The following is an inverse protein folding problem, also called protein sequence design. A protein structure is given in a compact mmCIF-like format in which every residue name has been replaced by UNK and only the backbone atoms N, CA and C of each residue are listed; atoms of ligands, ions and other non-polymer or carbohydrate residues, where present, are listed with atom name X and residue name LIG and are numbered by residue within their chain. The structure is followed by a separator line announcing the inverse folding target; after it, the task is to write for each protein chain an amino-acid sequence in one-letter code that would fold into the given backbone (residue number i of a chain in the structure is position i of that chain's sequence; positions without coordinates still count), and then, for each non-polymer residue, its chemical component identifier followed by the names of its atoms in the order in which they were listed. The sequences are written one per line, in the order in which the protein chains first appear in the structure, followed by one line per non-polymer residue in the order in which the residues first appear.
data_IF_821141581591
#
_entry.id   IF_821141581591
#
_cell.length_a   1.000
_cell.length_b   1.000
_cell.length_c   1.000
_cell.angle_alpha   90.00
_cell.angle_beta   90.00
_cell.angle_gamma   90.00
#
_symmetry.space_group_name_H-M   'P 1'
#
loop_
_entity.id
_entity.type
_entity.pdbx_description
1 polymer ?
#
# COMPACT_ATOMS: atom_id res chain seq x y z
N UNK A 1 35.58 -37.46 -22.95
CA UNK A 1 35.10 -36.83 -21.92
C UNK A 1 33.26 -36.21 -21.93
N UNK A 2 32.87 -36.83 -20.82
CA UNK A 2 31.13 -36.35 -20.42
C UNK A 2 31.14 -35.12 -20.21
N UNK A 3 30.49 -34.28 -20.82
CA UNK A 3 30.52 -32.94 -20.88
C UNK A 3 29.20 -32.33 -18.89
N UNK A 4 29.74 -32.01 -18.03
CA UNK A 4 28.78 -31.90 -17.29
C UNK A 4 28.10 -30.94 -17.30
N UNK A 5 26.82 -31.79 -17.14
CA UNK A 5 25.21 -30.52 -16.38
C UNK A 5 25.87 -29.64 -16.23
N UNK A 6 25.47 -28.15 -16.84
CA UNK A 6 25.45 -26.52 -16.63
C UNK A 6 24.40 -26.85 -14.86
N UNK A 7 25.15 -26.54 -14.18
CA UNK A 7 24.55 -26.67 -12.91
C UNK A 7 23.32 -24.79 -12.87
N UNK A 8 23.08 -24.44 -13.68
CA UNK A 8 22.17 -23.64 -13.96
C UNK A 8 20.51 -23.78 -14.12
N UNK A 9 20.91 -24.91 -15.17
CA UNK A 9 19.51 -25.91 -15.28
C UNK A 9 18.66 -27.11 -14.44
N UNK A 10 19.55 -27.40 -13.56
CA UNK A 10 18.90 -28.39 -12.44
C UNK A 10 18.80 -26.98 -11.33
N UNK A 11 18.86 -26.09 -11.12
CA UNK A 11 17.93 -24.49 -10.15
C UNK A 11 16.31 -24.55 -10.37
N UNK A 12 16.52 -23.96 -11.68
CA UNK A 12 15.63 -24.01 -12.18
C UNK A 12 13.95 -24.55 -12.05
N UNK A 13 14.47 -25.92 -12.87
CA UNK A 13 13.43 -27.38 -13.02
C UNK A 13 13.38 -27.96 -11.13
N UNK A 14 14.38 -27.49 -10.05
CA UNK A 14 13.85 -28.14 -8.83
C UNK A 14 12.71 -27.04 -8.62
N UNK A 15 13.49 -25.38 -9.02
CA UNK A 15 12.43 -24.38 -8.37
C UNK A 15 10.57 -24.61 -8.66
N UNK A 16 10.43 -24.86 -9.96
CA UNK A 16 9.67 -25.17 -10.78
C UNK A 16 8.55 -26.54 -9.93
N UNK A 17 9.53 -27.47 -9.89
CA UNK A 17 8.74 -28.41 -9.63
C UNK A 17 8.14 -27.86 -7.55
N UNK A 18 9.12 -27.35 -7.38
CA UNK A 18 8.29 -26.64 -6.04
C UNK A 18 7.76 -26.43 -5.95
N UNK A 19 7.26 -25.27 -6.35
CA UNK A 19 6.04 -24.34 -7.25
C UNK A 19 5.15 -25.13 -7.15
N UNK A 20 5.65 -26.07 -8.13
CA UNK A 20 4.01 -27.02 -8.51
C UNK A 20 3.56 -28.25 -6.80
N UNK A 21 3.99 -28.46 -6.46
CA UNK A 21 4.01 -28.93 -4.92
C UNK A 21 3.28 -28.17 -3.85
N UNK A 22 3.83 -26.87 -3.89
CA UNK A 22 3.14 -26.07 -3.03
C UNK A 22 2.23 -24.92 -3.42
N UNK A 23 1.74 -24.83 -4.72
CA UNK A 23 1.10 -23.75 -5.32
C UNK A 23 -0.39 -24.01 -4.37
N UNK A 24 -0.91 -25.27 -4.43
CA UNK A 24 -2.27 -25.51 -3.90
C UNK A 24 -2.69 -24.84 -2.53
N UNK A 25 -1.96 -25.20 -1.53
CA UNK A 25 -1.69 -24.81 -0.23
C UNK A 25 -1.66 -23.32 -0.39
N UNK A 26 -0.83 -22.46 -1.39
CA UNK A 26 -0.15 -21.46 -0.99
C UNK A 26 -1.84 -20.25 -1.38
N UNK A 27 -2.40 -21.01 -2.81
CA UNK A 27 -3.20 -20.45 -3.25
C UNK A 27 -4.50 -20.46 -2.82
N UNK A 28 -4.94 -21.51 -1.53
CA UNK A 28 -5.62 -21.74 -0.65
C UNK A 28 -5.63 -20.77 0.87
N UNK A 29 -4.73 -21.16 1.11
CA UNK A 29 -4.36 -19.67 2.11
C UNK A 29 -4.37 -18.26 2.13
N UNK A 30 -3.83 -17.61 0.55
CA UNK A 30 -4.31 -16.37 -0.02
C UNK A 30 -6.05 -16.14 -0.37
N UNK A 31 -6.38 -17.03 -1.22
CA UNK A 31 -7.89 -16.74 -1.52
C UNK A 31 -8.46 -16.70 0.28
N UNK A 32 -8.41 -17.63 0.83
CA UNK A 32 -9.18 -18.03 2.32
C UNK A 32 -9.02 -16.61 3.25
N UNK A 33 -7.50 -16.30 3.32
CA UNK A 33 -6.96 -15.28 3.84
C UNK A 33 -8.00 -14.09 3.07
N UNK A 34 -7.58 -13.89 1.90
CA UNK A 34 -8.11 -12.77 1.37
C UNK A 34 -9.49 -12.47 1.48
N UNK A 35 -10.55 -13.21 1.50
CA UNK A 35 -11.80 -13.56 1.58
C UNK A 35 -12.11 -12.66 3.02
N UNK A 36 -11.73 -13.66 4.18
CA UNK A 36 -11.73 -13.41 5.46
C UNK A 36 -11.35 -12.22 5.81
N UNK A 37 -10.46 -11.57 5.13
CA UNK A 37 -9.46 -10.09 5.76
C UNK A 37 -10.39 -8.98 4.94
N UNK A 38 -10.60 -9.25 3.67
CA UNK A 38 -11.87 -8.53 2.87
C UNK A 38 -12.89 -8.17 3.75
N UNK A 39 -13.60 -9.24 4.08
CA UNK A 39 -14.73 -9.20 5.13
C UNK A 39 -14.57 -8.33 6.37
N UNK A 40 -13.52 -8.71 7.02
CA UNK A 40 -12.80 -7.74 8.81
C UNK A 40 -12.83 -6.56 8.06
N UNK A 41 -12.24 -6.21 6.71
CA UNK A 41 -11.98 -4.63 6.21
C UNK A 41 -13.47 -4.19 6.49
N UNK A 42 -14.36 -4.68 5.59
CA UNK A 42 -15.43 -4.61 5.04
C UNK A 42 -16.10 -4.08 6.63
N UNK A 43 -16.24 -4.55 7.48
CA UNK A 43 -16.44 -4.04 9.12
C UNK A 43 -16.08 -2.75 9.76
N UNK A 44 -14.72 -3.31 9.22
CA UNK A 44 -13.12 -1.49 9.78
C UNK A 44 -13.84 -0.31 9.21
N UNK A 45 -14.23 -0.73 7.51
CA UNK A 45 -14.43 0.79 6.86
C UNK A 45 -14.93 1.93 7.46
N UNK A 46 -15.76 1.73 8.54
CA UNK A 46 -16.60 2.70 8.91
C UNK A 46 -15.92 3.84 9.81
N UNK A 47 -14.80 2.89 10.48
CA UNK A 47 -14.05 3.16 11.86
C UNK A 47 -12.55 4.09 11.32
N UNK A 48 -12.40 3.20 10.34
CA UNK A 48 -11.54 4.05 9.34
C UNK A 48 -11.50 5.25 8.40
N UNK A 49 -12.94 5.45 8.15
CA UNK A 49 -13.47 6.51 7.53
C UNK A 49 -13.68 7.74 8.38
N UNK A 50 -14.10 6.88 9.51
CA UNK A 50 -14.37 8.02 10.60
C UNK A 50 -12.70 8.86 11.02
N UNK A 51 -11.59 8.04 11.35
CA UNK A 51 -10.16 8.01 11.47
C UNK A 51 -9.42 9.16 10.67
N UNK A 52 -10.00 8.59 9.53
CA UNK A 52 -9.60 10.09 8.08
C UNK A 52 -10.47 11.18 8.30
N UNK A 53 -11.83 11.22 8.51
CA UNK A 53 -12.70 12.87 8.59
C UNK A 53 -12.07 12.93 9.82
N UNK A 54 -11.70 12.22 11.07
CA UNK A 54 -11.03 13.37 12.16
C UNK A 54 -9.70 13.62 11.77
N UNK A 55 -8.73 12.95 11.20
CA UNK A 55 -7.57 14.00 10.87
C UNK A 55 -7.28 15.13 9.54
N UNK A 56 -8.45 14.79 8.74
CA UNK A 56 -9.11 15.80 8.06
C UNK A 56 -9.04 16.86 8.71
N UNK A 57 -9.71 17.22 9.49
CA UNK A 57 -10.17 18.90 10.44
C UNK A 57 -9.07 19.60 10.68
N UNK A 58 -7.87 19.19 11.27
CA UNK A 58 -6.28 19.96 11.21
C UNK A 58 -5.98 20.21 10.33
N UNK A 59 -5.82 19.55 9.58
CA UNK A 59 -5.43 19.48 7.98
C UNK A 59 -5.79 20.40 7.11
N UNK A 60 -6.84 19.93 6.99
CA UNK A 60 -7.73 21.32 6.22
C UNK A 60 -7.97 22.75 6.10
N UNK A 61 -7.31 23.61 7.38
CA UNK A 61 -7.27 24.85 6.98
C UNK A 61 -6.14 24.88 7.14
N UNK A 62 -5.02 24.41 6.25
CA UNK A 62 -3.69 24.39 5.73
C UNK A 62 -3.89 24.57 4.77
N UNK A 63 -4.68 23.27 4.00
CA UNK A 63 -4.32 22.91 2.75
C UNK A 63 -5.45 23.72 2.06
N UNK A 64 -7.28 24.18 2.84
CA UNK A 64 -7.62 25.06 1.96
C UNK A 64 -7.83 26.58 1.95
N UNK A 65 -7.67 27.44 1.15
CA UNK A 65 -7.84 28.72 0.93
C UNK A 65 -9.22 29.22 1.23
N UNK A 66 -9.79 28.44 1.44
CA UNK A 66 -11.42 28.69 1.92
C UNK A 66 -12.28 28.47 2.93
N UNK A 67 -12.28 28.89 3.86
CA UNK A 67 -13.35 28.69 5.52
C UNK A 67 -14.37 28.16 5.06
N UNK A 68 -14.63 27.06 5.48
CA UNK A 68 -16.07 26.09 5.58
C UNK A 68 -16.17 24.39 4.98
N UNK A 69 -15.32 24.21 4.73
CA UNK A 69 -15.32 22.84 4.63
C UNK A 69 -15.26 22.22 5.84
N UNK A 70 -16.45 21.09 6.19
CA UNK A 70 -16.51 19.99 6.79
C UNK A 70 -16.28 18.46 6.42
N UNK A 71 -15.56 18.11 7.19
CA UNK A 71 -14.96 17.08 6.74
C UNK A 71 -16.07 15.66 7.55
N UNK A 72 -16.85 14.63 7.20
CA UNK A 72 -18.12 14.16 8.12
C UNK A 72 -17.77 12.83 7.22
N UNK A 73 -17.65 11.90 8.25
CA UNK A 73 -17.72 9.96 8.05
C UNK A 73 -18.98 9.55 7.70
N UNK A 74 -19.70 9.21 6.89
CA UNK A 74 -20.83 8.55 6.58
C UNK A 74 -21.04 7.16 6.28
N UNK A 75 -21.09 6.33 6.74
CA UNK A 75 -20.85 5.08 7.13
C UNK A 75 -19.38 5.09 6.90
N UNK A 76 -19.22 4.21 5.18
CA UNK A 76 -17.62 4.07 5.11
C UNK A 76 -17.19 4.39 4.55
N UNK A 77 -17.92 5.88 4.07
CA UNK A 77 -17.48 7.53 3.26
C UNK A 77 -16.73 8.57 4.25
N UNK A 78 -15.85 9.11 3.20
CA UNK A 78 -15.65 10.47 3.58
C UNK A 78 -16.37 11.85 2.94
N UNK A 79 -17.41 12.41 3.48
CA UNK A 79 -18.19 13.26 2.38
C UNK A 79 -17.41 14.91 3.02
N UNK A 80 -16.67 15.44 1.72
CA UNK A 80 -16.43 16.99 1.94
C UNK A 80 -18.33 17.96 2.03
N UNK A 81 -18.47 18.55 3.22
CA UNK A 81 -19.62 19.08 3.49
C UNK A 81 -19.41 20.69 3.32
N UNK A 82 -19.44 21.42 2.17
CA UNK A 82 -19.06 22.94 1.95
C UNK A 82 -20.26 24.00 1.41
N UNK A 83 -20.29 24.76 2.89
CA UNK A 83 -21.01 25.90 2.73
C UNK A 83 -20.79 26.60 2.03
N UNK A 84 -21.47 27.16 0.34
CA UNK A 84 -20.91 28.41 -0.39
C UNK A 84 -22.37 29.40 -0.40
N UNK A 85 -22.10 30.62 0.17
CA UNK A 85 -22.87 32.11 -0.03
C UNK A 85 -23.57 32.28 -1.43
N UNK A 86 -24.17 32.16 -1.93
CA UNK A 86 -24.73 32.65 -3.14
C UNK A 86 -25.39 33.98 -2.97
N UNK A 87 -23.74 35.00 -3.10
CA UNK A 87 -24.36 36.42 -3.10
C UNK A 87 -25.77 36.81 -3.92
N UNK A 88 -26.15 36.74 -4.95
CA UNK A 88 -26.98 37.11 -5.92
C UNK A 88 -28.64 36.51 -4.83
N UNK A 89 -28.33 35.49 -3.85
CA UNK A 89 -29.78 35.48 -3.80
C UNK A 89 -30.01 35.25 -2.40
N UNK A 90 -29.31 35.73 -0.90
CA UNK A 90 -28.82 35.53 0.30
C UNK A 90 -29.31 34.15 0.49
N UNK A 91 -28.88 33.12 -0.23
CA UNK A 91 -29.08 31.63 -0.09
C UNK A 91 -28.06 31.10 0.24
N UNK A 92 -27.92 30.13 1.31
CA UNK A 92 -26.72 29.28 1.64
C UNK A 92 -26.68 27.89 1.07
N UNK A 93 -25.95 27.27 0.10
CA UNK A 93 -25.50 26.24 -0.63
C UNK A 93 -25.02 25.40 0.02
N UNK A 94 -25.85 24.19 0.63
CA UNK A 94 -24.35 23.15 1.34
C UNK A 94 -24.08 22.14 0.22
N UNK A 95 -23.30 22.06 -0.34
CA UNK A 95 -22.53 21.09 -1.68
C UNK A 95 -21.73 20.10 -0.99
N UNK A 96 -22.24 18.86 -0.94
CA UNK A 96 -21.44 17.31 -0.15
C UNK A 96 -21.11 16.82 -1.50
N UNK A 97 -19.76 16.26 -1.15
CA UNK A 97 -18.91 15.74 -2.09
C UNK A 97 -18.26 14.00 -1.39
N UNK A 98 -18.22 13.16 -1.78
CA UNK A 98 -17.26 11.86 -1.48
C UNK A 98 -16.13 12.34 -1.87
N UNK A 99 -15.34 12.33 -0.99
CA UNK A 99 -13.91 12.37 -0.81
C UNK A 99 -13.10 11.03 -1.12
N UNK A 100 -13.70 10.18 -0.74
CA UNK A 100 -13.25 8.99 -0.16
C UNK A 100 -14.30 7.82 0.23
N UNK A 101 -13.90 6.62 -0.37
CA UNK A 101 -14.58 5.29 -0.12
C UNK A 101 -13.48 4.04 0.33
N UNK A 102 -13.45 4.15 1.78
CA UNK A 102 -12.89 3.19 2.87
C UNK A 102 -13.14 2.03 2.08
N UNK A 103 -14.64 1.14 1.86
CA UNK A 103 -15.43 -0.22 1.71
C UNK A 103 -14.94 -0.48 -0.08
N UNK A 104 -14.14 0.73 -0.90
CA UNK A 104 -13.71 0.51 -1.94
C UNK A 104 -11.78 0.15 -1.97
N UNK A 105 -11.25 0.46 -0.59
CA UNK A 105 -10.02 -0.20 -0.87
C UNK A 105 -9.50 -0.87 -0.31
N UNK A 106 -9.37 -2.00 -0.69
CA UNK A 106 -9.34 -3.45 0.05
C UNK A 106 -7.73 -3.79 -0.29
N UNK A 107 -6.81 -2.60 -0.54
CA UNK A 107 -5.50 -3.05 -0.34
C UNK A 107 -4.74 -3.48 0.70
N UNK A 108 -5.19 -2.88 1.99
CA UNK A 108 -4.28 -4.15 3.25
C UNK A 108 -5.31 -5.34 3.13
N UNK A 109 -6.51 -5.47 3.09
CA UNK A 109 -6.35 -6.81 3.19
C UNK A 109 -5.63 -8.34 1.89
N UNK A 110 -5.63 -7.51 0.60
CA UNK A 110 -4.56 -7.81 -0.23
C UNK A 110 -3.02 -8.21 -0.01
N UNK A 111 -2.55 -6.78 0.53
CA UNK A 111 -1.18 -7.19 1.21
C UNK A 111 -1.09 -8.10 2.64
N UNK A 112 -2.29 -7.94 3.49
CA UNK A 112 -2.14 -9.03 4.40
C UNK A 112 -2.31 -10.39 3.88
N UNK A 113 -3.14 -10.77 3.38
CA UNK A 113 -3.42 -12.06 2.54
C UNK A 113 -2.16 -12.45 1.54
N UNK A 114 -1.14 -11.95 0.89
CA UNK A 114 0.16 -11.95 0.25
C UNK A 114 0.67 -12.40 1.48
N UNK A 115 0.86 -11.59 2.13
CA UNK A 115 2.30 -11.90 3.51
C UNK A 115 2.03 -13.25 4.30
N UNK A 116 0.47 -13.33 4.71
CA UNK A 116 0.29 -14.71 5.23
C UNK A 116 0.17 -15.67 4.19
N UNK A 117 0.31 -15.82 2.47
CA UNK A 117 0.19 -16.97 2.19
C UNK A 117 1.70 -17.48 1.64
N UNK A 118 2.91 -16.25 1.82
CA UNK A 118 3.95 -16.53 1.64
C UNK A 118 4.61 -17.66 2.54
N UNK A 119 5.12 -18.57 1.31
CA UNK A 119 5.83 -19.71 1.91
C UNK A 119 7.14 -19.23 2.81
N UNK A 120 7.39 -20.21 3.66
CA UNK A 120 9.12 -20.38 4.54
C UNK A 120 9.42 -19.31 5.15
N UNK A 121 8.11 -18.31 5.61
CA UNK A 121 9.05 -16.98 6.65
C UNK A 121 8.08 -17.85 8.00
N UNK A 122 9.04 -17.33 9.27
CA UNK A 122 8.10 -17.58 9.83
C UNK A 122 7.16 -16.03 10.55
N UNK A 123 6.58 -16.49 11.50
CA UNK A 123 5.83 -15.38 12.35
C UNK A 123 6.32 -14.15 12.55
N UNK A 124 7.44 -14.50 13.11
CA UNK A 124 8.43 -12.90 13.21
C UNK A 124 8.50 -12.05 11.86
N UNK A 125 8.64 -12.79 11.09
CA UNK A 125 9.11 -12.21 9.53
C UNK A 125 8.13 -11.60 9.20
N UNK A 126 6.53 -12.26 9.15
CA UNK A 126 5.43 -12.27 8.56
C UNK A 126 5.20 -10.90 9.47
N UNK A 127 5.21 -10.99 10.81
CA UNK A 127 4.97 -9.62 11.43
C UNK A 127 5.49 -8.08 11.35
N UNK A 128 6.83 -8.40 11.31
CA UNK A 128 7.15 -7.21 11.08
C UNK A 128 7.09 -7.01 9.49
N UNK A 129 7.12 -7.82 8.62
CA UNK A 129 6.44 -7.49 7.10
C UNK A 129 5.24 -6.55 7.26
N UNK A 130 4.61 -7.27 7.65
CA UNK A 130 3.32 -6.54 7.79
C UNK A 130 2.97 -5.46 8.47
N UNK A 131 3.86 -5.13 9.70
CA UNK A 131 4.23 -4.05 10.63
C UNK A 131 4.62 -2.83 9.42
N UNK A 132 6.02 -2.72 8.76
CA UNK A 132 6.19 -2.12 7.62
C UNK A 132 5.24 -2.14 6.55
N UNK A 133 4.90 -3.09 5.74
CA UNK A 133 4.26 -2.91 5.14
C UNK A 133 3.00 -1.96 5.24
N UNK A 134 2.20 -2.05 6.36
CA UNK A 134 1.13 -1.33 6.27
C UNK A 134 1.63 -0.19 7.07
N UNK A 135 2.42 0.39 7.49
CA UNK A 135 2.77 1.71 7.67
C UNK A 135 2.84 2.36 6.54
N UNK A 136 3.78 1.73 5.30
CA UNK A 136 3.78 1.89 3.95
C UNK A 136 2.57 2.05 2.92
N UNK A 137 2.06 1.25 3.25
CA UNK A 137 0.58 1.30 2.39
C UNK A 137 -0.36 2.44 3.13
N UNK A 138 -0.59 2.83 4.77
CA UNK A 138 -1.10 3.63 5.21
C UNK A 138 -0.38 5.23 4.71
N UNK A 139 1.14 5.15 4.66
CA UNK A 139 1.31 6.77 3.83
C UNK A 139 0.78 6.62 2.13
N UNK A 140 0.90 6.09 2.09
CA UNK A 140 0.73 5.82 0.29
C UNK A 140 -1.34 6.61 0.45
N UNK A 141 -1.83 5.59 1.20
CA UNK A 141 -3.41 6.11 1.13
C UNK A 141 -3.66 7.57 2.17
N UNK A 142 -3.05 7.69 3.05
CA UNK A 142 -3.18 9.30 3.46
C UNK A 142 -2.35 10.41 2.37
N UNK A 143 -1.38 10.32 1.58
CA UNK A 143 -0.80 10.94 0.62
C UNK A 143 -1.86 10.61 -0.63
N UNK A 144 -2.73 10.31 -1.13
CA UNK A 144 -4.00 10.19 -1.69
C UNK A 144 -5.09 10.58 -1.08
N UNK A 145 -5.70 10.79 0.59
CA UNK A 145 -6.31 11.00 0.83
C UNK A 145 -6.23 13.06 0.54
N UNK A 146 -4.99 13.00 0.80
CA UNK A 146 -4.51 14.60 0.48
C UNK A 146 -5.20 14.86 -0.88
N UNK A 147 -4.49 14.51 -2.09
CA UNK A 147 -4.69 14.65 -3.36
C UNK A 147 -5.56 14.78 -3.63
N UNK A 148 -6.81 13.92 -3.22
CA UNK A 148 -8.19 13.87 -3.35
C UNK A 148 -9.20 15.15 -2.74
N UNK A 149 -8.95 15.37 -1.43
CA UNK A 149 -9.22 16.70 -0.86
C UNK A 149 -8.56 17.79 -1.84
N UNK A 150 -7.50 18.03 -2.03
CA UNK A 150 -6.92 18.97 -2.80
C UNK A 150 -7.42 19.28 -4.60
N UNK A 151 -7.91 17.97 -5.02
CA UNK A 151 -8.44 17.33 -6.24
C UNK A 151 -9.84 18.18 -6.17
N UNK A 152 -10.69 17.98 -5.31
CA UNK A 152 -11.94 18.19 -4.66
C UNK A 152 -12.10 19.46 -4.70
N UNK A 153 -11.34 20.75 -3.67
CA UNK A 153 -11.44 21.75 -4.20
C UNK A 153 -10.95 22.59 -5.23
N UNK A 154 -10.76 22.18 -6.24
CA UNK A 154 -9.97 22.66 -7.51
C UNK A 154 -11.71 22.67 -8.30
N UNK A 155 -12.46 21.85 -7.64
CA UNK A 155 -13.29 20.92 -9.03
C UNK A 155 -14.57 22.57 -9.35
N UNK A 156 -14.62 22.49 -10.19
CA UNK A 156 -16.34 23.89 -10.39
C UNK A 156 -17.33 22.89 -10.07
N UNK A 157 -18.37 23.96 -9.27
CA UNK A 157 -19.31 23.00 -8.67
C UNK A 157 -20.07 24.21 -9.85
N UNK A 158 -20.98 22.85 -10.05
CA UNK A 158 -22.51 23.12 -11.29
C UNK A 158 -23.45 23.09 -10.44
N UNK A 159 -24.03 24.69 -10.77
CA UNK A 159 -25.20 25.19 -9.84
C UNK A 159 -26.33 25.40 -11.07
N UNK A 160 -27.71 25.36 -10.43
CA UNK A 160 -28.77 25.99 -11.36
C UNK A 160 -28.70 27.25 -11.97
N UNK A 161 -27.62 28.10 -11.66
CA UNK A 161 -27.41 29.18 -12.16
C UNK A 161 -25.73 29.29 -13.06
N UNK A 162 -25.38 27.95 -13.27
CA UNK A 162 -24.26 27.88 -14.22
C UNK A 162 -22.83 27.50 -12.82
N UNK A 163 -22.06 27.29 -13.59
CA UNK A 163 -20.67 26.58 -12.94
C UNK A 163 -20.10 27.84 -11.92
N UNK A 164 -20.04 27.62 -10.70
CA UNK A 164 -18.99 28.85 -9.81
C UNK A 164 -18.32 27.92 -9.26
N UNK A 165 -16.74 28.67 -9.82
CA UNK A 165 -15.21 28.13 -9.80
C UNK A 165 -15.08 28.59 -8.13
N UNK A 166 -14.42 27.49 -8.01
CA UNK A 166 -14.00 28.01 -6.47
C UNK A 166 -13.02 29.04 -5.86
N UNK A 167 -12.82 29.57 -5.10
CA UNK A 167 -11.89 30.74 -4.52
C UNK A 167 -10.62 30.15 -4.61
N UNK A 168 -9.21 30.55 -5.59
CA UNK A 168 -8.25 29.79 -5.78
C UNK A 168 -7.74 29.44 -6.83
N UNK A 169 -9.27 29.21 -7.72
CA UNK A 169 -9.54 28.44 -8.92
C UNK A 169 -8.21 28.75 -9.80
N UNK A 170 -7.02 27.73 -10.20
CA UNK A 170 -6.23 27.64 -11.19
C UNK A 170 -6.64 26.14 -12.08
N UNK A 171 -6.61 26.58 -13.66
CA UNK A 171 -6.46 25.98 -14.55
C UNK A 171 -5.43 24.65 -14.25
N UNK A 172 -3.95 25.08 -13.73
CA UNK A 172 -3.08 24.30 -14.13
C UNK A 172 -3.06 23.45 -12.56
N UNK A 173 -3.45 23.86 -11.54
CA UNK A 173 -3.65 22.87 -10.30
C UNK A 173 -5.07 21.70 -10.31
N UNK A 174 -6.17 22.24 -10.96
CA UNK A 174 -6.83 21.29 -11.56
C UNK A 174 -6.13 20.54 -12.27
N UNK A 175 -5.75 20.46 -13.43
CA UNK A 175 -5.04 19.66 -14.47
C UNK A 175 -4.28 18.48 -13.66
N UNK A 176 -3.24 19.42 -12.71
CA UNK A 176 -2.36 19.11 -11.94
C UNK A 176 -2.60 17.67 -10.99
N UNK A 177 -3.58 18.10 -10.43
CA UNK A 177 -4.49 17.36 -9.11
C UNK A 177 -5.36 16.05 -9.71
N UNK A 178 -6.03 16.25 -10.92
CA UNK A 178 -6.41 15.32 -11.79
C UNK A 178 -5.26 14.31 -12.42
N UNK A 179 -4.67 14.76 -12.94
CA UNK A 179 -3.71 13.23 -13.00
C UNK A 179 -2.77 12.86 -11.91
N UNK A 180 -2.82 13.34 -10.52
CA UNK A 180 -2.10 12.99 -9.71
C UNK A 180 -3.43 11.64 -8.73
N UNK A 181 -4.81 12.35 -9.01
CA UNK A 181 -5.71 11.64 -8.46
C UNK A 181 -5.87 10.33 -9.70
N UNK A 182 -5.85 10.66 -11.22
CA UNK A 182 -5.71 9.64 -11.49
C UNK A 182 -4.86 8.34 -11.80
N UNK A 183 -3.84 8.75 -11.10
CA UNK A 183 -2.39 8.09 -10.42
C UNK A 183 -2.65 7.20 -9.60
N UNK A 184 -2.92 8.15 -8.38
CA UNK A 184 -3.26 6.89 -7.54
C UNK A 184 -5.14 6.16 -7.48
N UNK A 185 -5.72 6.82 -8.45
CA UNK A 185 -7.04 5.98 -8.58
C UNK A 185 -6.61 4.91 -9.49
N UNK A 186 -5.23 4.92 -10.57
CA UNK A 186 -5.15 3.88 -11.39
C UNK A 186 -4.27 2.56 -10.12
N UNK A 187 -2.97 3.02 -9.44
CA UNK A 187 -2.17 2.71 -8.95
C UNK A 187 -2.07 2.05 -7.76
N UNK A 188 -3.80 2.96 -6.98
CA UNK A 188 -3.93 3.00 -5.54
C UNK A 188 -4.37 1.55 -5.73
N UNK A 189 -5.59 0.85 -6.73
CA UNK A 189 -6.44 0.01 -6.74
C UNK A 189 -5.92 -1.55 -6.31
N UNK A 190 -4.69 -1.84 -6.14
CA UNK A 190 -4.13 -3.10 -5.86
C UNK A 190 -2.64 -3.07 -6.49
N UNK A 191 -2.19 -2.35 -7.22
CA UNK A 191 -0.45 -1.94 -7.42
C UNK A 191 0.40 -1.48 -6.18
N UNK A 192 -0.13 -0.55 -5.57
CA UNK A 192 0.87 -0.17 -4.39
C UNK A 192 0.98 -1.64 -3.40
N UNK A 193 -0.17 -2.45 -2.95
CA UNK A 193 -0.15 -3.58 -1.94
C UNK A 193 0.62 -4.08 -2.77
N UNK A 194 0.74 -5.13 -3.64
CA UNK A 194 2.16 -5.41 -4.86
C UNK A 194 3.35 -4.85 -4.46
N UNK A 195 3.19 -3.57 -4.75
CA UNK A 195 4.84 -2.67 -4.67
C UNK A 195 4.96 -3.12 -2.89
N UNK A 196 4.29 -2.82 -2.31
CA UNK A 196 4.50 -2.91 -0.89
C UNK A 196 4.72 -4.19 -0.51
N UNK A 197 4.60 -5.35 -0.93
CA UNK A 197 4.49 -6.70 -0.68
C UNK A 197 5.74 -7.20 -1.15
N UNK A 198 6.18 -6.54 -2.48
CA UNK A 198 7.59 -6.61 -2.98
C UNK A 198 8.74 -5.86 -2.19
N UNK A 199 8.72 -5.11 -1.93
CA UNK A 199 9.59 -4.17 -0.57
C UNK A 199 9.79 -5.03 0.77
N UNK A 200 8.40 -5.54 0.73
CA UNK A 200 8.63 -5.60 2.14
C UNK A 200 9.24 -7.39 2.06
N UNK A 201 9.27 -7.87 1.36
CA UNK A 201 9.84 -9.18 0.46
C UNK A 201 11.48 -8.58 0.66
N UNK A 202 11.77 -7.73 -0.32
CA UNK A 202 13.33 -7.50 -0.53
C UNK A 202 13.85 -7.18 0.85
N UNK A 203 13.23 -6.18 1.73
CA UNK A 203 13.88 -5.57 3.28
C UNK A 203 13.65 -6.85 4.10
N UNK A 204 12.85 -7.90 4.03
CA UNK A 204 12.99 -9.25 4.64
C UNK A 204 14.36 -10.00 4.25
N UNK A 205 14.47 -10.26 3.00
CA UNK A 205 15.35 -11.34 2.43
C UNK A 205 17.14 -10.68 2.62
N UNK A 206 16.78 -9.07 1.93
CA UNK A 206 17.94 -8.14 2.52
C UNK A 206 18.71 -8.53 4.29
N UNK A 207 17.94 -7.89 4.65
CA UNK A 207 17.97 -8.23 6.54
C UNK A 207 18.17 -9.99 6.79
N UNK A 208 17.88 -10.86 6.06
CA UNK A 208 18.04 -12.25 6.46
C UNK A 208 19.53 -12.42 5.46
N UNK A 209 20.23 -11.73 4.55
CA UNK A 209 21.55 -12.30 4.17
C UNK A 209 22.45 -12.05 4.95
N UNK A 210 22.69 -10.91 5.34
CA UNK A 210 23.71 -10.26 6.03
C UNK A 210 24.44 -11.03 7.15
N UNK A 211 23.98 -11.81 8.11
CA UNK A 211 25.07 -12.71 9.08
C UNK A 211 24.89 -14.11 8.91
N UNK A 212 24.27 -14.49 8.07
CA UNK A 212 24.03 -16.11 8.01
C UNK A 212 25.60 -16.70 7.19
N UNK A 213 26.19 -15.62 6.35
CA UNK A 213 27.22 -15.64 5.74
C UNK A 213 28.64 -15.65 7.08
N UNK A 214 28.85 -14.69 7.92
CA UNK A 214 29.16 -14.35 8.90
C UNK A 214 29.26 -14.95 9.92
N UNK A 215 28.04 -15.39 10.40
CA UNK A 215 28.15 -17.13 11.53
C UNK A 215 28.70 -17.94 11.08
N UNK A 216 29.99 -17.78 11.58
CA UNK A 216 30.71 -19.25 11.96
C UNK A 216 30.89 -19.74 11.09
N UNK A 217 31.89 -20.03 10.11
CA UNK A 217 32.42 -21.11 9.51
C UNK A 217 33.25 -21.23 10.94
N UNK A 218 33.04 -22.19 11.85
CA UNK A 218 34.39 -22.32 13.18
C UNK A 218 35.43 -22.48 12.83
N UNK A 219 36.80 -21.84 12.95
CA UNK A 219 38.31 -21.83 12.66
C UNK A 219 38.67 -23.10 12.33
N UNK A 220 38.03 -24.26 12.92
CA UNK A 220 38.33 -26.25 12.36
C UNK A 220 37.15 -26.48 11.67
N UNK A 221 35.93 -25.51 11.05
CA UNK A 221 35.10 -26.37 10.00
C UNK A 221 35.50 -26.54 8.58
N UNK A 222 35.44 -27.37 8.03
CA UNK A 222 35.51 -27.66 6.56
C UNK A 222 34.93 -25.92 5.72
N UNK A 223 36.09 -26.01 4.64
CA UNK A 223 36.24 -24.85 3.94
C UNK A 223 34.67 -24.83 3.35
N UNK A 224 33.74 -23.96 3.46
CA UNK A 224 32.58 -23.79 2.45
C UNK A 224 32.76 -23.46 1.00
N UNK A 225 34.12 -23.21 0.61
CA UNK A 225 34.07 -23.30 -0.74
C UNK A 225 34.76 -24.56 -1.21
N UNK A 226 34.96 -25.62 -0.49
CA UNK A 226 34.71 -27.09 -1.17
C UNK A 226 36.58 -27.78 -1.51
N UNK A 227 37.12 -26.87 -0.79
CA UNK A 227 38.62 -27.60 -0.88
C UNK A 227 39.14 -28.60 0.28
N UNK A 228 38.32 -28.95 0.89
CA UNK A 228 38.43 -29.98 1.72
C UNK A 228 39.29 -29.36 3.11
N UNK A 229 39.97 -28.23 3.10
CA UNK A 229 40.81 -27.90 4.22
C UNK A 229 40.06 -27.01 4.63
N UNK A 230 40.26 -26.89 6.45
CA UNK A 230 40.14 -25.94 7.18
C UNK A 230 39.62 -24.74 6.85
N UNK A 231 38.66 -24.01 7.59
CA UNK A 231 38.54 -22.59 7.02
C UNK A 231 39.55 -21.73 7.56
N UNK A 232 40.03 -21.80 8.38
CA UNK A 232 41.71 -20.89 8.88
C UNK A 232 42.82 -21.10 7.96
N UNK A 233 42.86 -22.27 7.00
CA UNK A 233 43.83 -22.38 6.37
C UNK A 233 43.66 -22.26 4.48
N UNK A 234 42.16 -21.50 4.31
CA UNK A 234 41.89 -21.87 2.76
C UNK A 234 41.00 -20.67 2.66
N UNK A 235 39.62 -19.66 3.59
CA UNK A 235 39.34 -18.39 3.15
C UNK A 235 39.45 -17.58 4.50
N UNK A 236 39.81 -18.22 5.04
CA UNK A 236 40.15 -17.18 6.54
C UNK A 236 41.52 -16.98 7.03
N UNK A 237 42.28 -16.90 6.07
CA UNK A 237 43.90 -16.59 6.29
C UNK A 237 43.97 -14.88 5.70
#
# INVERSE_FOLDING_TARGET
MPSSPSAGSAGLAGFVRSLRATWRPVLLRFAGGLVGLALLWWAMAPGYAALLAAVARPLVPVLETTSGTRYLAEGATVVAARRIPLPQQREIVTIRRKVWDASADYNLALLAALLLATPGWTWRQRGRALAWGLGLLALTQFAFFLVNVAYTQQWPITTKYGPLRPPGFSRAKLVLFDWLYAFFEFMGRGFFALLVYWGSLALTWGLASEPALAQAVGRNAPCPCGSGLKAKRCCGA
#
